data_IF_456984635580
#
_entry.id   IF_456984635580
#
_cell.length_a   1.000
_cell.length_b   1.000
_cell.length_c   1.000
_cell.angle_alpha   90.00
_cell.angle_beta   90.00
_cell.angle_gamma   90.00
#
_symmetry.space_group_name_H-M   'P 1'
#
loop_
_entity.id
_entity.type
_entity.pdbx_description
1 polymer ?
#
# COMPACT_ATOMS: atom_id res chain seq x y z
N UNK A 1 -52.38 19.49 8.33
CA UNK A 1 -52.92 20.59 8.90
C UNK A 1 -51.66 20.79 10.11
N UNK A 2 -50.68 21.63 9.96
CA UNK A 2 -50.08 22.73 10.07
C UNK A 2 -50.48 23.62 11.64
N UNK A 3 -49.48 23.25 12.01
CA UNK A 3 -48.18 24.61 12.14
C UNK A 3 -47.90 24.14 13.70
N UNK A 4 -46.42 23.95 13.63
CA UNK A 4 -44.78 25.08 14.00
C UNK A 4 -44.90 25.80 14.82
N UNK A 5 -44.40 25.86 15.84
CA UNK A 5 -43.16 26.49 16.76
C UNK A 5 -43.42 28.34 17.31
N UNK A 6 -42.53 28.29 18.21
CA UNK A 6 -41.92 29.99 18.90
C UNK A 6 -43.17 30.56 19.48
N UNK A 7 -42.59 31.52 20.48
CA UNK A 7 -41.42 32.10 21.11
C UNK A 7 -41.56 32.51 22.60
N UNK A 8 -41.21 33.40 23.12
CA UNK A 8 -40.73 33.93 23.96
C UNK A 8 -41.54 35.53 24.50
N UNK A 9 -42.00 35.91 25.13
CA UNK A 9 -41.66 37.54 25.29
C UNK A 9 -42.74 37.63 26.74
N UNK A 10 -42.60 38.26 27.78
CA UNK A 10 -42.47 39.80 27.61
C UNK A 10 -42.20 40.27 29.14
N UNK A 11 -41.35 40.79 30.42
CA UNK A 11 -41.17 42.26 30.31
C UNK A 11 -41.89 42.90 31.55
N UNK A 12 -40.92 43.56 32.07
CA UNK A 12 -40.34 44.53 32.99
C UNK A 12 -41.72 44.91 33.58
N UNK A 13 -41.74 46.01 35.03
CA UNK A 13 -42.66 46.49 35.75
C UNK A 13 -41.94 47.51 36.86
N UNK A 14 -41.93 48.72 36.49
CA UNK A 14 -40.45 49.90 36.87
C UNK A 14 -41.57 50.83 38.02
N UNK A 15 -40.50 50.90 39.26
CA UNK A 15 -40.26 52.15 39.85
C UNK A 15 -41.23 52.21 41.10
N UNK A 16 -41.17 53.17 42.17
CA UNK A 16 -40.38 53.85 42.77
C UNK A 16 -41.26 54.02 44.54
N UNK A 17 -40.57 54.27 45.75
CA UNK A 17 -39.89 55.60 46.79
C UNK A 17 -39.14 55.52 47.48
N UNK A 18 -38.80 56.36 48.28
CA UNK A 18 -36.86 56.80 49.28
C UNK A 18 -37.27 56.25 50.48
N UNK A 19 -36.37 55.99 51.11
CA UNK A 19 -35.57 56.86 52.29
C UNK A 19 -35.32 55.57 53.36
N UNK A 20 -34.05 55.67 53.94
CA UNK A 20 -33.77 54.71 55.27
C UNK A 20 -33.79 53.97 56.12
N UNK A 21 -32.62 53.52 55.96
CA UNK A 21 -32.52 52.33 57.01
C UNK A 21 -31.60 51.17 56.40
N UNK A 22 -30.32 51.40 56.68
CA UNK A 22 -28.87 50.98 56.03
C UNK A 22 -29.36 49.31 55.87
N UNK A 23 -29.62 48.63 55.00
CA UNK A 23 -28.95 47.12 54.59
C UNK A 23 -28.03 47.56 53.35
N UNK A 24 -27.08 46.70 53.84
CA UNK A 24 -26.17 46.33 52.52
C UNK A 24 -26.66 44.89 52.05
N UNK A 25 -27.14 45.62 51.20
CA UNK A 25 -27.76 44.49 50.14
C UNK A 25 -26.18 43.69 49.49
N UNK A 26 -26.23 42.74 49.73
CA UNK A 26 -25.04 41.76 49.41
C UNK A 26 -25.43 41.22 48.07
N UNK A 27 -24.38 42.47 47.04
CA UNK A 27 -24.43 41.55 45.54
C UNK A 27 -24.10 40.21 45.40
N UNK A 28 -25.07 39.62 44.87
CA UNK A 28 -24.87 37.87 44.51
C UNK A 28 -23.77 38.57 43.67
N UNK A 29 -22.30 38.80 43.70
CA UNK A 29 -21.48 38.18 42.43
C UNK A 29 -21.56 36.49 42.16
N UNK A 30 -22.27 36.77 40.52
CA UNK A 30 -21.98 35.61 39.77
C UNK A 30 -20.57 35.48 39.52
N UNK A 31 -19.81 34.69 39.82
CA UNK A 31 -18.41 34.26 39.18
C UNK A 31 -18.73 33.33 38.46
N UNK A 32 -18.39 33.70 36.74
CA UNK A 32 -18.30 32.89 36.14
C UNK A 32 -17.17 31.57 36.73
N UNK A 33 -17.18 30.69 36.78
CA UNK A 33 -15.80 29.82 36.67
C UNK A 33 -14.96 29.95 35.42
N UNK A 34 -14.08 30.51 35.74
CA UNK A 34 -12.82 30.33 34.85
C UNK A 34 -12.18 29.70 34.38
N UNK A 35 -12.35 29.40 32.62
CA UNK A 35 -12.39 27.83 32.17
C UNK A 35 -10.57 27.96 31.93
N UNK A 36 -9.77 26.91 32.08
CA UNK A 36 -8.75 26.63 32.40
C UNK A 36 -8.60 25.61 31.01
N UNK A 37 -6.81 25.59 30.34
CA UNK A 37 -6.54 24.79 29.69
C UNK A 37 -6.34 22.96 30.62
N UNK A 38 -6.82 22.38 29.54
CA UNK A 38 -6.98 20.69 30.38
C UNK A 38 -5.73 20.24 31.01
N UNK A 39 -6.14 19.43 32.50
CA UNK A 39 -5.03 18.84 33.09
C UNK A 39 -4.16 17.79 32.11
N UNK A 40 -3.47 17.14 33.14
CA UNK A 40 -2.27 15.87 32.42
C UNK A 40 -3.43 14.80 32.51
N UNK A 41 -3.32 13.89 30.48
CA UNK A 41 -3.77 12.78 30.81
C UNK A 41 -2.75 11.89 31.72
N UNK A 42 -3.65 10.90 31.98
CA UNK A 42 -2.89 9.71 32.68
C UNK A 42 -2.93 8.61 32.51
N UNK A 43 -2.52 7.05 33.12
CA UNK A 43 -2.24 5.49 32.57
C UNK A 43 -1.91 5.46 31.03
N UNK A 44 -0.46 6.54 31.24
CA UNK A 44 -0.01 6.84 29.71
C UNK A 44 0.71 5.56 29.26
N UNK A 45 0.73 4.72 28.29
CA UNK A 45 1.19 3.81 28.32
C UNK A 45 1.69 3.59 26.41
N UNK A 46 2.97 3.08 26.27
CA UNK A 46 3.46 3.18 24.71
C UNK A 46 3.39 1.89 24.49
N UNK A 47 3.02 1.57 23.47
CA UNK A 47 3.46 -0.04 22.93
C UNK A 47 4.21 -0.11 21.57
N UNK A 48 5.34 -0.96 21.41
CA UNK A 48 5.81 -0.63 20.19
C UNK A 48 5.14 -1.56 19.36
N UNK A 49 5.38 -0.78 17.58
CA UNK A 49 4.81 -1.33 16.52
C UNK A 49 6.14 -1.26 15.58
N UNK A 50 6.30 -1.53 14.29
CA UNK A 50 6.64 -1.47 12.97
C UNK A 50 6.56 -0.04 12.49
N UNK A 51 8.13 0.60 12.72
CA UNK A 51 7.91 2.11 12.05
C UNK A 51 7.23 3.18 13.52
N UNK A 52 6.18 2.50 14.06
CA UNK A 52 5.21 3.42 14.56
C UNK A 52 5.47 3.26 16.17
N UNK A 53 4.54 3.98 17.37
CA UNK A 53 4.29 3.60 18.55
C UNK A 53 2.98 3.80 18.90
N UNK A 54 2.23 3.21 19.48
CA UNK A 54 0.70 3.39 19.52
C UNK A 54 0.85 4.18 21.07
N UNK A 55 0.47 4.77 21.39
CA UNK A 55 0.44 5.49 22.88
C UNK A 55 -1.32 5.80 23.30
N UNK A 56 -1.01 4.77 24.32
CA UNK A 56 -2.71 4.54 25.04
C UNK A 56 -2.59 5.41 26.19
N UNK A 57 -3.77 6.35 26.72
CA UNK A 57 -3.91 6.96 27.67
C UNK A 57 -5.61 7.12 28.31
N UNK A 58 -5.82 7.42 29.21
CA UNK A 58 -6.77 8.33 29.94
C UNK A 58 -7.02 9.65 30.32
N UNK A 59 -8.20 10.04 29.86
CA UNK A 59 -8.28 11.99 29.60
C UNK A 59 -8.01 11.99 31.38
N UNK A 60 -7.64 13.59 31.43
CA UNK A 60 -7.25 14.34 32.38
C UNK A 60 -8.73 14.26 33.24
N UNK A 61 -8.29 14.10 34.64
CA UNK A 61 -9.05 14.05 36.14
C UNK A 61 -10.19 15.62 35.60
N UNK A 62 -9.26 16.72 35.19
CA UNK A 62 -10.03 17.72 34.77
C UNK A 62 -9.86 18.59 33.31
N UNK A 63 -10.68 18.90 33.11
CA UNK A 63 -10.84 19.26 31.65
C UNK A 63 -11.09 20.84 31.59
N UNK A 64 -10.56 21.73 32.64
CA UNK A 64 -10.32 22.90 33.07
C UNK A 64 -11.79 23.73 32.55
N UNK A 65 -13.32 23.04 33.06
CA UNK A 65 -14.30 23.61 32.65
C UNK A 65 -14.74 23.74 30.88
N UNK A 66 -13.92 23.32 30.07
CA UNK A 66 -14.49 23.19 28.74
C UNK A 66 -13.83 21.96 28.80
N UNK A 67 -14.87 21.17 27.33
CA UNK A 67 -14.83 20.02 26.91
C UNK A 67 -13.39 19.73 26.13
N UNK A 68 -12.80 18.68 25.83
CA UNK A 68 -11.60 18.32 25.26
C UNK A 68 -11.88 18.21 23.38
N UNK A 69 -11.07 18.74 23.34
CA UNK A 69 -11.69 18.77 21.58
C UNK A 69 -10.54 17.88 21.03
N UNK A 70 -8.89 17.92 21.65
CA UNK A 70 -8.28 16.46 20.74
C UNK A 70 -6.83 16.34 21.91
N UNK A 71 -6.45 15.49 21.32
CA UNK A 71 -4.86 14.80 21.88
C UNK A 71 -4.05 15.06 21.09
N UNK A 72 -2.82 15.29 21.59
CA UNK A 72 -1.38 15.18 20.88
C UNK A 72 -0.49 14.46 21.25
N UNK A 73 -0.07 13.27 20.72
CA UNK A 73 1.03 12.33 21.51
C UNK A 73 2.10 12.96 20.50
N UNK A 74 3.80 12.46 21.33
CA UNK A 74 4.59 13.36 20.55
C UNK A 74 5.79 12.03 21.15
N UNK A 75 6.34 11.88 20.38
CA UNK A 75 7.65 10.88 20.46
C UNK A 75 8.36 11.31 19.97
N UNK A 76 9.81 11.55 21.01
CA UNK A 76 11.10 11.79 20.47
C UNK A 76 11.94 11.22 20.61
N UNK A 77 13.25 11.40 19.42
CA UNK A 77 14.70 10.81 19.58
C UNK A 77 15.65 10.98 19.31
N UNK A 78 16.99 11.34 19.84
CA UNK A 78 18.17 12.15 19.30
C UNK A 78 17.47 13.21 18.55
N UNK A 79 16.84 14.16 18.78
CA UNK A 79 16.74 15.36 18.30
C UNK A 79 14.97 15.39 16.85
N UNK A 80 14.88 14.01 17.02
CA UNK A 80 13.32 13.76 16.01
C UNK A 80 12.29 13.66 16.73
N UNK A 81 11.66 14.39 16.41
CA UNK A 81 10.10 14.20 16.92
C UNK A 81 9.01 14.16 15.90
N UNK A 82 8.03 13.25 16.21
CA UNK A 82 7.29 12.70 15.51
C UNK A 82 5.79 13.20 15.91
N UNK A 83 4.97 13.33 15.66
CA UNK A 83 3.37 13.93 16.33
C UNK A 83 2.41 13.18 15.83
N UNK A 84 1.47 12.51 16.56
CA UNK A 84 -0.15 12.24 16.08
C UNK A 84 -1.01 12.86 16.82
N UNK A 85 -2.30 13.25 16.29
CA UNK A 85 -3.06 13.69 16.71
C UNK A 85 -4.60 12.89 16.74
N UNK A 86 -5.92 13.04 17.48
CA UNK A 86 -6.90 12.36 17.42
C UNK A 86 -7.69 12.85 18.60
N UNK A 87 -9.00 12.49 18.23
CA UNK A 87 -10.29 12.82 19.35
C UNK A 87 -10.46 11.56 20.75
N UNK A 88 -9.74 10.79 20.56
CA UNK A 88 -9.94 9.67 21.72
C UNK A 88 -8.13 9.19 21.59
N UNK A 89 -8.15 8.33 22.77
CA UNK A 89 -7.44 7.51 22.68
C UNK A 89 -7.22 6.13 22.08
N UNK A 90 -6.39 5.27 21.65
CA UNK A 90 -4.92 5.48 21.77
C UNK A 90 -4.76 6.29 20.28
N UNK A 91 -3.43 6.90 20.27
CA UNK A 91 -2.63 7.88 19.38
C UNK A 91 -1.40 7.02 18.66
N UNK A 92 -1.38 6.87 17.17
CA UNK A 92 -0.39 5.87 16.93
C UNK A 92 0.84 7.12 15.92
N UNK A 93 1.59 7.06 16.82
CA UNK A 93 2.70 7.89 15.99
C UNK A 93 3.81 7.29 15.28
N UNK A 94 3.27 7.15 14.03
CA UNK A 94 4.14 6.49 12.55
C UNK A 94 5.50 7.31 12.49
N UNK A 95 5.99 7.15 11.66
CA UNK A 95 7.76 6.94 10.49
C UNK A 95 8.31 6.98 12.08
N UNK A 96 8.80 6.28 12.72
CA UNK A 96 9.88 6.43 13.42
C UNK A 96 10.81 4.86 13.02
N UNK A 97 12.09 5.10 13.41
CA UNK A 97 13.25 4.58 12.88
C UNK A 97 13.33 3.11 14.10
N UNK A 98 13.25 1.50 13.68
CA UNK A 98 13.22 0.60 14.02
C UNK A 98 14.54 0.73 15.06
N UNK A 99 14.79 -0.07 16.11
CA UNK A 99 16.14 -0.07 16.70
C UNK A 99 16.21 1.40 17.41
N UNK A 100 15.53 2.18 17.65
CA UNK A 100 15.85 3.52 18.49
C UNK A 100 14.76 3.60 19.12
N UNK A 101 15.04 3.69 20.54
CA UNK A 101 13.72 4.21 21.77
C UNK A 101 13.80 5.49 21.54
N UNK A 102 12.06 5.43 21.53
CA UNK A 102 11.80 7.23 21.60
C UNK A 102 11.05 7.26 22.98
N UNK A 103 11.11 8.37 23.75
CA UNK A 103 10.45 8.83 24.62
C UNK A 103 8.99 9.69 24.13
N UNK A 104 7.90 8.56 24.47
CA UNK A 104 6.62 9.47 24.36
C UNK A 104 5.83 9.83 25.48
N UNK A 105 5.31 11.10 24.80
CA UNK A 105 4.33 12.37 25.98
C UNK A 105 2.89 12.58 25.34
N UNK A 106 1.77 12.78 25.72
CA UNK A 106 0.67 13.25 25.73
C UNK A 106 -0.40 13.95 26.13
N UNK A 107 -0.50 15.22 25.62
CA UNK A 107 -1.14 16.69 26.04
C UNK A 107 -3.06 16.49 25.46
N UNK A 108 -3.72 17.33 26.10
CA UNK A 108 -4.99 17.36 25.80
C UNK A 108 -5.08 18.63 25.69
N UNK A 109 -6.18 19.05 24.78
CA UNK A 109 -6.35 20.62 23.86
C UNK A 109 -7.98 20.84 24.19
N UNK A 110 -8.16 22.02 25.14
CA UNK A 110 -10.03 22.18 24.95
C UNK A 110 -9.91 23.74 24.16
N UNK A 111 -10.99 24.55 23.81
CA UNK A 111 -11.02 26.10 23.38
C UNK A 111 -10.32 26.78 23.95
N UNK A 112 -9.62 26.81 25.20
CA UNK A 112 -8.81 27.52 26.16
C UNK A 112 -7.22 27.53 25.55
N UNK A 113 -6.67 26.30 25.33
CA UNK A 113 -5.80 25.71 24.74
C UNK A 113 -5.16 24.61 25.11
N UNK A 114 -3.77 23.83 24.83
CA UNK A 114 -3.06 22.76 25.43
C UNK A 114 -2.86 22.58 27.02
N UNK A 115 -2.88 21.88 27.28
CA UNK A 115 -2.72 21.63 28.75
C UNK A 115 -1.51 20.90 28.84
N UNK A 116 -1.04 20.81 30.64
CA UNK A 116 0.81 20.00 30.45
C UNK A 116 0.71 18.73 30.07
N UNK A 117 1.82 18.59 29.03
CA UNK A 117 2.24 17.11 28.54
C UNK A 117 2.39 15.81 30.00
N UNK A 118 2.14 14.79 29.81
CA UNK A 118 1.86 13.71 30.59
C UNK A 118 3.25 13.44 30.45
N UNK A 119 3.82 12.94 32.35
CA UNK A 119 5.41 12.21 31.80
C UNK A 119 5.62 11.15 30.97
N UNK A 120 7.21 11.15 30.19
CA UNK A 120 7.18 10.41 29.32
C UNK A 120 7.54 8.67 29.49
N UNK A 121 6.95 8.24 28.55
CA UNK A 121 7.05 6.78 28.60
C UNK A 121 7.42 6.12 27.18
N UNK A 122 8.78 5.12 27.14
CA UNK A 122 9.50 5.14 25.97
C UNK A 122 9.18 3.46 25.40
N UNK A 123 9.08 3.89 24.68
CA UNK A 123 9.04 2.49 23.58
C UNK A 123 10.02 2.28 22.48
N UNK A 124 10.82 1.24 21.98
CA UNK A 124 11.43 0.88 21.17
C UNK A 124 11.03 0.00 19.52
N UNK A 125 10.32 0.50 18.71
CA UNK A 125 10.01 0.61 17.24
C UNK A 125 10.66 -1.46 17.31
N UNK A 126 10.31 -2.05 16.80
CA UNK A 126 11.01 -3.36 16.39
C UNK A 126 10.01 -4.26 15.23
N UNK A 127 10.53 -4.50 14.15
CA UNK A 127 10.06 -5.23 13.40
C UNK A 127 9.44 -6.87 14.58
N UNK A 128 8.26 -6.97 14.37
CA UNK A 128 7.77 -8.25 15.20
C UNK A 128 9.16 -9.48 14.78
N UNK A 129 9.55 -10.29 15.73
CA UNK A 129 10.50 -11.27 15.37
C UNK A 129 9.57 -12.29 15.11
N UNK A 130 9.49 -12.91 14.07
CA UNK A 130 8.90 -13.82 13.53
C UNK A 130 9.21 -15.18 14.06
N UNK A 131 8.52 -15.64 14.91
CA UNK A 131 8.49 -17.24 15.55
C UNK A 131 9.27 -17.82 14.63
N UNK A 132 10.50 -18.94 14.85
CA UNK A 132 11.70 -19.56 14.07
C UNK A 132 10.88 -20.95 13.05
N UNK A 133 10.26 -20.37 11.99
CA UNK A 133 9.56 -21.39 10.69
C UNK A 133 10.44 -22.49 10.93
N UNK A 134 9.76 -23.33 11.11
CA UNK A 134 10.12 -25.30 11.09
C UNK A 134 11.07 -24.81 9.49
N UNK A 135 12.64 -25.72 9.47
CA UNK A 135 13.27 -25.79 8.39
C UNK A 135 12.82 -25.23 7.52
N UNK A 136 13.48 -24.33 6.67
CA UNK A 136 12.23 -23.88 5.54
C UNK A 136 13.20 -24.72 4.19
N UNK A 137 12.41 -25.19 3.34
CA UNK A 137 12.49 -25.88 2.23
C UNK A 137 11.68 -24.93 1.35
N UNK A 138 12.36 -24.22 0.87
CA UNK A 138 11.61 -23.41 -0.22
C UNK A 138 10.87 -24.56 -1.23
N UNK A 139 9.57 -23.99 -1.70
CA UNK A 139 9.08 -24.78 -2.24
C UNK A 139 8.08 -23.96 -3.58
N UNK A 140 8.09 -24.50 -4.65
CA UNK A 140 7.81 -23.65 -5.93
C UNK A 140 6.44 -22.95 -5.88
N UNK A 141 5.94 -23.21 -4.49
CA UNK A 141 4.38 -23.09 -4.55
C UNK A 141 4.75 -21.33 -3.87
N UNK A 142 5.56 -21.26 -3.07
CA UNK A 142 5.43 -19.50 -2.49
C UNK A 142 6.07 -18.81 -3.13
N UNK A 143 6.60 -19.04 -4.68
CA UNK A 143 7.07 -18.47 -5.96
C UNK A 143 5.90 -17.74 -6.84
N UNK A 144 5.07 -18.25 -6.82
CA UNK A 144 4.01 -18.00 -7.94
C UNK A 144 2.45 -17.42 -7.26
N UNK A 145 2.67 -16.98 -6.26
CA UNK A 145 1.34 -16.57 -5.40
C UNK A 145 1.32 -15.34 -4.61
N UNK A 146 0.71 -14.31 -4.47
CA UNK A 146 -1.13 -14.28 -4.46
C UNK A 146 -1.14 -12.53 -5.23
N UNK A 147 -0.44 -11.60 -5.50
CA UNK A 147 -1.03 -10.31 -5.75
C UNK A 147 -1.26 -10.14 -7.43
N UNK A 148 0.32 -10.29 -8.10
CA UNK A 148 0.74 -9.86 -9.45
C UNK A 148 -0.44 -11.49 -10.17
N UNK A 149 0.18 -12.49 -9.73
CA UNK A 149 -0.43 -13.44 -10.23
C UNK A 149 -2.03 -13.73 -10.71
N UNK A 150 -2.63 -13.46 -9.10
CA UNK A 150 -4.11 -13.73 -9.33
C UNK A 150 -4.86 -12.76 -9.90
N UNK A 151 -4.00 -10.83 -10.36
CA UNK A 151 -4.72 -10.15 -10.82
C UNK A 151 -4.13 -10.10 -12.25
N UNK A 152 -3.52 -10.78 -12.71
CA UNK A 152 -3.59 -11.07 -13.92
C UNK A 152 -4.37 -12.36 -14.43
N UNK A 153 -4.07 -13.58 -13.61
CA UNK A 153 -5.33 -14.52 -13.75
C UNK A 153 -6.74 -14.04 -14.18
N UNK A 154 -7.04 -12.73 -13.13
CA UNK A 154 -8.00 -12.48 -12.81
C UNK A 154 -8.53 -11.50 -14.45
N UNK A 155 -7.60 -11.02 -14.76
CA UNK A 155 -8.04 -10.20 -16.15
C UNK A 155 -7.80 -11.18 -17.05
N UNK A 156 -6.94 -12.15 -17.39
CA UNK A 156 -7.23 -13.51 -18.51
C UNK A 156 -8.38 -13.96 -18.72
N UNK A 157 -9.59 -13.97 -16.89
CA UNK A 157 -10.04 -14.76 -16.81
C UNK A 157 -11.37 -13.91 -17.30
N UNK A 158 -11.19 -12.45 -16.73
CA UNK A 158 -11.92 -11.73 -16.83
C UNK A 158 -12.23 -11.49 -18.48
N UNK A 159 -10.83 -10.90 -19.57
CA UNK A 159 -10.80 -11.12 -20.66
C UNK A 159 -11.72 -12.38 -21.14
N UNK A 160 -11.63 -13.54 -20.82
CA UNK A 160 -12.19 -14.98 -21.17
C UNK A 160 -13.91 -15.09 -20.58
N UNK A 161 -14.05 -14.00 -19.85
CA UNK A 161 -15.69 -13.84 -19.84
C UNK A 161 -15.97 -13.03 -20.31
N UNK A 162 -15.39 -11.51 -20.98
CA UNK A 162 -16.17 -10.62 -21.58
C UNK A 162 -16.21 -10.63 -23.21
N UNK A 163 -15.10 -11.91 -23.68
CA UNK A 163 -14.82 -12.27 -25.23
C UNK A 163 -14.01 -11.31 -26.05
N UNK A 164 -13.25 -10.50 -24.98
CA UNK A 164 -12.28 -9.54 -25.53
C UNK A 164 -11.13 -10.61 -26.29
N UNK A 165 -11.29 -10.83 -27.55
CA UNK A 165 -10.29 -11.41 -28.27
C UNK A 165 -8.76 -11.10 -27.92
N UNK A 166 -8.11 -9.82 -28.19
CA UNK A 166 -6.84 -9.17 -28.09
C UNK A 166 -6.62 -9.27 -26.60
N UNK A 167 -7.19 -9.32 -25.57
CA UNK A 167 -7.03 -9.44 -24.22
C UNK A 167 -7.19 -11.16 -23.77
N UNK A 168 -7.87 -11.42 -24.40
CA UNK A 168 -7.79 -13.20 -24.41
C UNK A 168 -6.16 -14.05 -24.58
N UNK A 169 -5.36 -13.32 -25.75
CA UNK A 169 -3.83 -13.65 -25.99
C UNK A 169 -3.30 -13.44 -25.03
N UNK A 170 -3.66 -12.87 -23.87
CA UNK A 170 -3.29 -13.43 -22.52
C UNK A 170 -3.43 -14.52 -21.63
N UNK A 171 -2.63 -15.77 -22.31
CA UNK A 171 -2.69 -17.18 -21.70
C UNK A 171 -1.68 -16.59 -20.43
N UNK A 172 -1.94 -17.88 -19.44
CA UNK A 172 -0.67 -17.51 -18.46
C UNK A 172 -0.22 -19.35 -18.55
N UNK A 173 0.95 -19.21 -17.90
CA UNK A 173 2.05 -18.08 -17.02
C UNK A 173 2.82 -17.77 -19.13
N UNK A 174 2.35 -16.38 -19.35
CA UNK A 174 2.69 -15.57 -20.51
C UNK A 174 3.96 -14.85 -19.83
N UNK A 175 4.62 -14.76 -18.55
CA UNK A 175 4.84 -13.82 -17.67
C UNK A 175 6.43 -13.97 -17.22
N UNK A 176 7.04 -15.52 -17.04
CA UNK A 176 7.35 -16.11 -16.67
C UNK A 176 8.51 -16.78 -17.65
N UNK A 177 9.24 -16.01 -17.84
CA UNK A 177 10.70 -16.73 -18.90
C UNK A 177 11.55 -15.38 -18.91
N UNK A 178 11.82 -14.84 -17.89
CA UNK A 178 13.13 -14.22 -17.06
C UNK A 178 13.61 -14.96 -16.16
N UNK A 179 14.49 -16.45 -16.84
CA UNK A 179 15.87 -17.06 -15.81
C UNK A 179 16.65 -16.25 -15.22
N UNK A 180 16.37 -14.75 -14.79
CA UNK A 180 17.56 -14.19 -14.07
C UNK A 180 17.09 -13.19 -13.35
N UNK A 181 15.71 -13.70 -12.80
CA UNK A 181 15.07 -12.73 -11.71
C UNK A 181 14.97 -11.25 -11.76
N UNK A 182 14.43 -10.48 -13.01
CA UNK A 182 14.33 -9.24 -13.31
C UNK A 182 13.12 -9.22 -12.55
N UNK A 183 12.10 -10.60 -12.16
CA UNK A 183 10.66 -10.34 -11.85
C UNK A 183 10.64 -9.78 -10.37
N UNK A 184 11.58 -10.26 -9.26
CA UNK A 184 12.08 -9.85 -8.31
C UNK A 184 12.45 -8.45 -8.22
N UNK A 185 13.08 -8.04 -9.02
CA UNK A 185 13.45 -6.73 -8.65
C UNK A 185 12.24 -5.71 -9.01
N UNK A 186 11.34 -6.16 -10.33
CA UNK A 186 9.70 -5.63 -10.89
C UNK A 186 8.62 -4.99 -9.75
N UNK A 187 9.27 -6.40 -8.85
CA UNK A 187 8.01 -6.17 -7.90
C UNK A 187 8.66 -6.14 -6.58
N UNK A 188 9.85 -6.19 -5.96
CA UNK A 188 10.72 -5.19 -5.20
C UNK A 188 11.58 -4.24 -5.26
N UNK A 189 10.92 -3.21 -5.94
CA UNK A 189 10.93 -1.57 -6.19
C UNK A 189 11.33 -1.00 -4.99
N UNK A 190 12.16 -0.31 -4.21
CA UNK A 190 11.91 0.22 -3.05
C UNK A 190 10.34 1.05 -2.74
N UNK A 191 10.23 1.17 -3.94
CA UNK A 191 8.39 1.95 -3.64
C UNK A 191 7.63 0.95 -3.58
N UNK A 192 7.93 -0.46 -3.22
CA UNK A 192 6.89 -1.57 -2.44
C UNK A 192 5.35 -1.52 -3.20
N UNK A 193 4.99 -0.62 -4.00
CA UNK A 193 3.34 -0.70 -5.05
C UNK A 193 3.27 -2.37 -6.08
N UNK A 194 4.04 -3.13 -5.94
CA UNK A 194 3.79 -4.56 -6.56
C UNK A 194 3.92 -4.52 -7.54
N UNK A 195 4.09 -3.36 -9.12
CA UNK A 195 3.65 -2.96 -9.99
C UNK A 195 4.51 -1.67 -10.69
N UNK A 196 6.10 -1.50 -10.73
CA UNK A 196 6.61 -0.18 -11.15
C UNK A 196 6.64 -0.28 -12.57
N UNK A 197 5.49 0.19 -13.43
CA UNK A 197 5.42 0.18 -14.53
C UNK A 197 6.55 0.94 -15.14
N UNK A 198 7.37 1.65 -14.92
CA UNK A 198 8.45 2.05 -15.65
C UNK A 198 9.75 1.90 -15.01
N UNK A 199 9.99 0.22 -13.91
CA UNK A 199 11.05 -0.53 -14.01
C UNK A 199 11.61 -0.90 -15.04
N UNK A 200 10.61 -1.55 -15.64
CA UNK A 200 11.54 -2.54 -17.08
C UNK A 200 11.94 -1.45 -18.40
N UNK A 201 11.52 -0.41 -18.03
CA UNK A 201 11.79 0.68 -19.12
C UNK A 201 13.27 1.61 -18.72
N UNK A 202 13.25 1.84 -17.11
CA UNK A 202 14.42 1.93 -16.84
C UNK A 202 15.33 1.38 -16.84
N UNK A 203 15.48 -0.20 -16.60
CA UNK A 203 16.65 -0.56 -16.60
C UNK A 203 16.68 -1.36 -18.39
N UNK A 204 15.87 -1.23 -18.95
CA UNK A 204 16.10 -1.70 -20.41
C UNK A 204 17.17 -0.64 -21.13
N UNK A 205 16.58 0.99 -20.81
CA UNK A 205 17.03 2.04 -21.35
C UNK A 205 18.83 2.17 -20.25
N UNK A 206 18.56 1.75 -19.38
CA UNK A 206 20.39 2.01 -18.85
C UNK A 206 21.07 0.73 -19.47
N UNK A 207 20.77 -0.41 -19.60
CA UNK A 207 21.64 -1.53 -20.68
C UNK A 207 21.63 -1.00 -21.91
N UNK A 208 20.28 -0.01 -22.69
CA UNK A 208 20.99 0.66 -24.28
C UNK A 208 21.89 1.10 -23.87
N UNK A 209 21.98 2.33 -23.09
CA UNK A 209 22.78 3.85 -22.77
C UNK A 209 24.46 2.95 -22.23
N UNK A 210 24.61 1.98 -22.03
CA UNK A 210 26.00 1.55 -22.05
C UNK A 210 26.12 0.91 -23.18
N UNK A 211 25.51 0.33 -23.90
CA UNK A 211 26.21 -0.06 -24.67
C UNK A 211 26.52 -0.05 -26.26
N UNK A 212 28.08 -0.34 -26.58
CA UNK A 212 28.24 0.13 -28.28
C UNK A 212 27.50 0.04 -29.47
N UNK A 213 27.86 0.41 -30.36
CA UNK A 213 27.02 -0.30 -31.87
C UNK A 213 27.24 -1.38 -32.25
N UNK A 214 28.53 -1.95 -31.88
CA UNK A 214 28.34 -3.33 -32.09
C UNK A 214 27.67 -4.36 -31.45
N UNK A 215 28.08 -4.05 -30.12
CA UNK A 215 26.65 -4.77 -28.69
C UNK A 215 25.55 -4.64 -29.67
N UNK A 216 24.62 -3.48 -30.18
CA UNK A 216 23.80 -2.91 -30.05
C UNK A 216 22.94 -3.90 -31.88
N UNK A 217 24.05 -3.72 -32.32
CA UNK A 217 23.66 -4.37 -33.31
C UNK A 217 23.94 -5.76 -33.64
N UNK A 218 24.27 -6.61 -32.38
CA UNK A 218 24.12 -8.10 -32.02
C UNK A 218 22.92 -8.24 -31.20
N UNK A 219 22.37 -7.18 -30.78
CA UNK A 219 20.60 -7.43 -30.00
C UNK A 219 19.70 -7.21 -31.22
N UNK A 220 19.64 -6.02 -32.21
CA UNK A 220 19.27 -5.62 -33.35
C UNK A 220 19.40 -7.47 -34.16
N UNK A 221 19.97 -8.09 -34.35
CA UNK A 221 20.18 -9.23 -35.55
C UNK A 221 19.38 -10.14 -34.69
N UNK A 222 19.70 -10.37 -33.34
CA UNK A 222 18.78 -11.36 -33.01
C UNK A 222 17.16 -11.30 -32.80
N UNK A 223 17.17 -10.29 -32.73
CA UNK A 223 15.60 -9.66 -32.45
C UNK A 223 14.79 -10.08 -34.24
N UNK A 224 15.78 -9.75 -35.14
CA UNK A 224 15.18 -9.87 -36.94
C UNK A 224 14.86 -11.25 -36.76
N UNK A 225 16.36 -12.26 -36.48
CA UNK A 225 16.07 -13.93 -36.92
C UNK A 225 14.91 -14.35 -36.02
N UNK A 226 14.08 -13.69 -34.93
CA UNK A 226 13.49 -14.60 -34.15
C UNK A 226 12.06 -14.01 -34.12
N UNK A 227 11.61 -13.02 -35.25
CA UNK A 227 10.54 -12.75 -35.84
C UNK A 227 9.51 -13.66 -36.16
N UNK A 228 10.04 -14.44 -36.58
CA UNK A 228 9.10 -15.75 -37.81
C UNK A 228 8.59 -16.21 -36.29
N UNK A 229 9.35 -16.96 -35.23
CA UNK A 229 9.26 -17.66 -34.48
C UNK A 229 8.19 -16.93 -33.46
N UNK A 230 8.25 -15.69 -33.10
CA UNK A 230 7.58 -14.70 -32.40
C UNK A 230 6.14 -14.59 -33.40
N UNK A 231 5.90 -14.52 -34.44
CA UNK A 231 4.54 -14.76 -35.03
C UNK A 231 4.11 -15.71 -35.10
N UNK A 232 5.04 -17.01 -35.34
CA UNK A 232 4.18 -18.61 -35.36
C UNK A 232 4.31 -18.81 -33.69
N UNK A 233 4.51 -17.85 -32.85
CA UNK A 233 3.66 -18.28 -31.50
C UNK A 233 2.71 -17.58 -31.32
N UNK A 234 2.73 -16.36 -32.23
CA UNK A 234 1.54 -15.59 -32.12
C UNK A 234 0.45 -16.39 -32.37
N UNK A 235 0.75 -16.83 -33.71
CA UNK A 235 -0.96 -17.11 -34.79
C UNK A 235 -1.23 -18.98 -33.86
N UNK A 236 -0.27 -19.84 -33.66
CA UNK A 236 -0.30 -20.95 -32.69
C UNK A 236 -1.20 -20.56 -31.30
N UNK A 237 -1.35 -19.67 -30.66
CA UNK A 237 -2.35 -18.96 -29.51
C UNK A 237 -3.56 -19.36 -30.27
N UNK A 238 -3.89 -18.60 -31.56
CA UNK A 238 -5.36 -18.51 -31.87
C UNK A 238 -6.12 -19.44 -31.73
N UNK A 239 -5.88 -20.61 -32.10
CA UNK A 239 -6.93 -21.98 -31.97
C UNK A 239 -7.04 -22.49 -30.81
N UNK A 240 -6.34 -22.05 -30.39
CA UNK A 240 -6.49 -22.64 -28.15
C UNK A 240 -7.29 -21.27 -27.66
N UNK A 241 -7.26 -20.25 -28.14
CA UNK A 241 -7.98 -19.02 -27.73
C UNK A 241 -9.77 -19.13 -28.39
N UNK A 242 -10.08 -19.50 -29.16
CA UNK A 242 -10.77 -20.06 -30.32
C UNK A 242 -11.70 -21.45 -29.88
N UNK A 243 -11.19 -22.20 -29.11
CA UNK A 243 -11.20 -23.42 -28.81
C UNK A 243 -11.93 -23.43 -27.33
N UNK A 244 -11.29 -22.87 -26.42
CA UNK A 244 -11.91 -22.00 -24.93
C UNK A 244 -12.91 -21.06 -25.29
N UNK A 245 -13.03 -20.23 -26.46
CA UNK A 245 -14.16 -19.66 -26.26
C UNK A 245 -15.32 -20.56 -26.63
N UNK A 246 -15.23 -21.08 -27.45
CA UNK A 246 -16.16 -22.18 -28.58
C UNK A 246 -16.94 -23.10 -26.97
N UNK A 247 -16.24 -23.41 -26.03
CA UNK A 247 -16.41 -24.37 -25.00
C UNK A 247 -17.34 -23.35 -24.13
N UNK A 248 -17.02 -22.10 -23.68
CA UNK A 248 -18.03 -21.23 -23.05
C UNK A 248 -19.34 -20.99 -23.61
N UNK A 249 -19.40 -20.73 -24.65
CA UNK A 249 -20.40 -20.14 -25.15
C UNK A 249 -21.43 -21.53 -25.53
N UNK A 250 -20.70 -22.54 -25.35
CA UNK A 250 -21.70 -23.53 -25.70
C UNK A 250 -21.27 -24.22 -27.07
N UNK A 251 -20.62 -23.76 -28.43
CA UNK A 251 -20.67 -23.55 -29.76
C UNK A 251 -19.67 -24.68 -30.07
N UNK A 252 -20.12 -25.89 -29.35
CA UNK A 252 -19.40 -27.09 -29.67
C UNK A 252 -19.52 -28.02 -30.84
N UNK A 253 -18.45 -28.07 -31.88
CA UNK A 253 -18.14 -28.41 -33.26
C UNK A 253 -19.02 -30.25 -33.30
N UNK A 254 -19.65 -30.36 -34.05
CA UNK A 254 -20.74 -31.27 -34.04
C UNK A 254 -19.53 -32.47 -33.94
N UNK A 255 -20.04 -33.56 -33.23
CA UNK A 255 -18.92 -34.98 -33.00
C UNK A 255 -17.71 -34.74 -31.62
N UNK A 256 -17.56 -33.67 -31.72
CA UNK A 256 -16.52 -33.48 -30.42
C UNK A 256 -17.67 -33.30 -28.93
N UNK A 257 -16.92 -33.56 -27.98
CA UNK A 257 -17.44 -33.55 -26.25
C UNK A 257 -16.81 -32.55 -26.02
N UNK A 258 -16.11 -31.27 -26.59
CA UNK A 258 -15.71 -30.13 -25.91
C UNK A 258 -14.29 -30.01 -25.83
N UNK A 259 -13.65 -29.37 -25.03
CA UNK A 259 -11.76 -29.48 -24.97
C UNK A 259 -11.41 -30.53 -24.42
N UNK A 260 -10.39 -31.17 -24.66
CA UNK A 260 -9.74 -32.18 -24.03
C UNK A 260 -8.73 -32.05 -24.02
N UNK A 261 -8.14 -32.15 -22.39
CA UNK A 261 -7.24 -32.04 -21.55
C UNK A 261 -6.06 -32.44 -22.63
N UNK A 262 -5.76 -33.55 -23.03
CA UNK A 262 -4.57 -33.93 -23.81
C UNK A 262 -4.16 -33.27 -25.13
N UNK A 263 -5.36 -32.60 -25.58
CA UNK A 263 -4.89 -31.65 -26.51
C UNK A 263 -4.48 -30.66 -26.40
N UNK A 264 -4.77 -29.95 -25.35
CA UNK A 264 -4.90 -28.99 -25.20
C UNK A 264 -3.15 -29.06 -24.20
N UNK A 265 -2.66 -29.99 -23.48
CA UNK A 265 -1.32 -29.96 -22.59
C UNK A 265 -0.45 -30.34 -24.38
N UNK A 266 -1.00 -30.72 -25.57
CA UNK A 266 -0.50 -31.05 -26.82
C UNK A 266 -0.04 -29.30 -27.15
N UNK A 267 -1.23 -28.51 -27.60
CA UNK A 267 -0.83 -27.44 -27.87
C UNK A 267 -0.66 -26.73 -27.16
N UNK A 268 -0.13 -26.28 -25.91
CA UNK A 268 0.63 -25.29 -25.30
C UNK A 268 1.76 -26.18 -24.95
N UNK A 269 2.53 -27.47 -24.62
CA UNK A 269 3.79 -27.62 -25.35
C UNK A 269 4.31 -27.40 -26.41
N UNK A 270 3.59 -27.26 -27.63
CA UNK A 270 4.12 -26.58 -28.63
C UNK A 270 4.92 -25.37 -28.65
N UNK A 271 3.60 -24.26 -27.98
CA UNK A 271 4.16 -22.91 -27.78
C UNK A 271 5.00 -23.01 -26.94
N UNK A 272 5.24 -23.55 -25.88
CA UNK A 272 6.51 -23.48 -24.60
C UNK A 272 7.79 -23.82 -25.64
N UNK A 273 7.50 -25.01 -26.60
CA UNK A 273 9.07 -24.90 -26.90
C UNK A 273 9.50 -23.95 -27.83
N UNK A 274 9.21 -22.75 -28.34
CA UNK A 274 9.16 -21.78 -29.23
C UNK A 274 9.45 -21.00 -28.58
N UNK A 275 8.54 -20.26 -27.26
CA UNK A 275 9.25 -19.55 -26.01
C UNK A 275 10.61 -19.72 -25.78
N UNK A 276 10.94 -21.49 -25.53
CA UNK A 276 12.63 -21.63 -24.53
C UNK A 276 13.34 -21.89 -25.73
N UNK A 277 12.88 -21.86 -26.93
CA UNK A 277 14.50 -21.41 -27.99
C UNK A 277 14.07 -20.02 -27.82
N UNK A 278 13.47 -19.13 -28.30
CA UNK A 278 13.44 -17.82 -28.11
C UNK A 278 14.56 -17.30 -26.62
N UNK A 279 14.07 -18.10 -25.52
CA UNK A 279 14.78 -17.89 -24.59
C UNK A 279 16.07 -18.01 -24.04
N UNK A 280 16.56 -19.03 -25.41
CA UNK A 280 17.98 -19.52 -24.98
C UNK A 280 18.28 -19.10 -25.60
N UNK A 281 18.35 -18.40 -26.68
CA UNK A 281 19.18 -17.70 -28.01
C UNK A 281 19.50 -16.64 -27.18
N UNK A 282 18.45 -15.47 -26.76
CA UNK A 282 18.60 -14.82 -25.76
C UNK A 282 19.77 -14.24 -24.56
N UNK A 283 19.60 -15.86 -24.04
CA UNK A 283 20.39 -15.82 -22.45
C UNK A 283 21.64 -15.96 -23.54
N UNK A 284 22.05 -16.75 -24.71
CA UNK A 284 23.16 -17.11 -24.98
C UNK A 284 23.79 -15.72 -25.65
N UNK A 285 23.38 -14.63 -26.24
CA UNK A 285 23.49 -13.48 -26.47
C UNK A 285 23.81 -12.71 -25.63
N UNK A 286 22.97 -12.23 -24.30
CA UNK A 286 23.37 -11.56 -23.42
C UNK A 286 24.66 -11.70 -22.28
N UNK A 287 24.84 -13.65 -22.38
CA UNK A 287 26.47 -13.83 -22.23
C UNK A 287 27.32 -13.06 -22.79
N UNK A 288 27.30 -13.33 -24.15
CA UNK A 288 28.71 -12.97 -24.81
C UNK A 288 28.25 -10.90 -25.06
N UNK A 289 27.49 -10.74 -24.83
CA UNK A 289 27.39 -8.96 -24.90
C UNK A 289 28.07 -8.85 -23.28
N UNK A 290 27.90 -9.54 -22.39
CA UNK A 290 28.43 -9.04 -20.77
C UNK A 290 29.77 -9.35 -20.91
N UNK A 291 30.08 -10.20 -21.71
CA UNK A 291 31.92 -10.79 -21.45
C UNK A 291 32.28 -9.87 -22.43
N UNK A 292 31.52 -9.30 -23.40
CA UNK A 292 31.82 -8.06 -24.33
C UNK A 292 32.27 -6.36 -23.48
N UNK A 293 31.55 -6.37 -22.60
CA UNK A 293 31.61 -5.44 -21.93
C UNK A 293 32.84 -4.86 -21.83
N UNK A 294 33.77 -3.44 -22.34
CA UNK A 294 34.92 -3.02 -21.50
C UNK A 294 34.73 -2.32 -20.26
N UNK A 295 35.88 -2.07 -19.57
CA UNK A 295 36.06 -1.36 -18.60
C UNK A 295 35.35 0.07 -17.63
N UNK A 296 34.76 0.95 -18.83
CA UNK A 296 34.18 2.23 -18.69
C UNK A 296 32.33 1.52 -18.62
N UNK A 297 32.15 0.20 -19.51
CA UNK A 297 30.61 -0.03 -19.34
C UNK A 297 30.63 -1.10 -18.08
N UNK A 298 31.52 -1.40 -17.49
CA UNK A 298 31.67 -2.50 -16.38
C UNK A 298 31.31 -1.51 -15.17
N UNK A 299 31.85 -0.17 -15.28
CA UNK A 299 31.99 0.69 -14.42
C UNK A 299 30.83 0.91 -13.61
#
# INVERSE_FOLDING_TARGET
MNTFLRHLSTALFAATLAACGGSDSSSTATATPATTAPGVPSAVAATAGDASISVSFAAPASDGGAAITGYTASCSASGVSRTATGAASPLTVGGLANGVTYACTVLATNAVGSGSASAAVSATPAVAAKPPAPARAFTTTQSISDGAQATTLAFSGLAMMTGNLPAQSFFPPGKVADYTGFQYLRDNDPDEMGHNTSFLTRIANNVIFILNDSQMAKLKALASTQLQQVDQYGYQRYPLMKAFRRQLDGEIPAGSSGLNLNAVKKASRELYLIDGQISFDRAVLYADVLRSLDSTQKA
#
